data_IF_776660661269
#
_entry.id   IF_776660661269
#
_cell.length_a   1.000
_cell.length_b   1.000
_cell.length_c   1.000
_cell.angle_alpha   90.00
_cell.angle_beta   90.00
_cell.angle_gamma   90.00
#
_symmetry.space_group_name_H-M   'P 1'
#
loop_
_entity.id
_entity.type
_entity.pdbx_description
1 polymer ?
#
# COMPACT_ATOMS: atom_id res chain seq x y z
N UNK A 1 2.21 6.57 8.49
CA UNK A 1 1.88 5.05 9.34
C UNK A 1 1.02 5.46 10.41
N UNK A 2 1.38 5.40 11.24
CA UNK A 2 0.71 5.13 12.91
C UNK A 2 -0.18 6.52 12.94
N UNK A 3 -0.46 7.52 12.47
CA UNK A 3 -1.43 8.46 11.94
C UNK A 3 -2.49 7.98 11.06
N UNK A 4 -2.16 7.20 10.21
CA UNK A 4 -3.01 6.71 9.10
C UNK A 4 -4.11 5.92 9.95
N UNK A 5 -2.93 4.78 10.76
CA UNK A 5 -3.83 4.21 11.26
C UNK A 5 -4.57 4.60 12.61
N UNK A 6 -4.43 5.61 13.27
CA UNK A 6 -5.05 6.71 14.36
C UNK A 6 -6.36 7.35 13.53
N UNK A 7 -6.15 7.52 12.18
CA UNK A 7 -7.59 8.18 11.58
C UNK A 7 -8.11 7.00 10.61
N UNK A 8 -7.65 6.03 10.41
CA UNK A 8 -8.49 5.92 9.30
C UNK A 8 -8.15 5.44 8.04
N UNK A 9 -7.29 6.35 8.03
CA UNK A 9 -6.69 6.60 6.32
C UNK A 9 -6.36 5.68 5.37
N UNK A 10 -6.78 5.48 4.64
CA UNK A 10 -6.13 4.66 3.59
C UNK A 10 -4.68 4.83 3.10
N UNK A 11 -4.15 3.83 2.33
CA UNK A 11 -2.50 4.50 1.69
C UNK A 11 -2.46 3.22 0.99
N UNK A 12 -1.72 3.90 -0.61
CA UNK A 12 -1.36 3.29 -1.24
C UNK A 12 -0.23 3.20 -1.74
N UNK A 13 0.43 1.71 -2.18
CA UNK A 13 1.90 1.57 -2.22
C UNK A 13 2.40 1.74 -3.87
N UNK A 14 3.11 2.63 -3.93
CA UNK A 14 3.99 2.08 -5.10
C UNK A 14 5.40 2.05 -5.07
N UNK A 15 6.32 1.03 -5.95
CA UNK A 15 7.41 0.92 -6.21
C UNK A 15 8.17 2.28 -6.73
N UNK A 16 7.86 2.94 -7.22
CA UNK A 16 8.40 4.51 -7.87
C UNK A 16 9.58 3.67 -8.88
N UNK A 17 8.99 2.68 -9.47
CA UNK A 17 10.24 2.13 -10.36
C UNK A 17 10.60 3.09 -11.69
N UNK A 18 11.73 3.54 -11.53
CA UNK A 18 12.26 3.66 -13.08
C UNK A 18 12.77 2.50 -14.01
N UNK A 19 13.02 1.59 -13.25
CA UNK A 19 13.37 0.50 -14.06
C UNK A 19 12.54 -1.08 -14.01
N UNK A 20 12.38 -1.67 -15.10
CA UNK A 20 11.27 -3.16 -14.80
C UNK A 20 12.01 -3.55 -13.60
N UNK A 21 13.27 -4.17 -13.21
CA UNK A 21 13.34 -5.31 -12.24
C UNK A 21 12.34 -4.56 -11.11
N UNK A 22 12.38 -3.42 -10.86
CA UNK A 22 11.63 -2.88 -9.55
C UNK A 22 10.38 -2.50 -9.61
N UNK A 23 9.68 -2.96 -10.04
CA UNK A 23 8.03 -2.90 -10.73
C UNK A 23 7.75 -3.56 -9.60
N UNK A 24 7.05 -3.36 -8.77
CA UNK A 24 6.50 -4.04 -7.38
C UNK A 24 7.41 -4.52 -6.29
N UNK A 25 8.44 -4.33 -6.09
CA UNK A 25 9.33 -4.10 -5.32
C UNK A 25 8.93 -3.53 -4.18
N UNK A 26 8.29 -4.33 -2.86
CA UNK A 26 7.35 -3.55 -1.73
C UNK A 26 8.47 -4.20 -0.50
N UNK A 27 9.34 -4.88 -0.73
CA UNK A 27 9.85 -5.41 -0.18
C UNK A 27 10.34 -4.46 1.46
N UNK A 28 10.54 -3.31 1.13
CA UNK A 28 11.06 -2.26 1.90
C UNK A 28 9.79 -1.59 3.20
N UNK A 29 8.96 -1.52 2.27
CA UNK A 29 7.68 -1.04 2.73
C UNK A 29 6.91 -2.47 3.60
N UNK A 30 7.09 -3.76 3.27
CA UNK A 30 6.46 -4.01 4.02
C UNK A 30 7.31 -4.77 4.97
N UNK A 31 8.32 -4.42 5.30
CA UNK A 31 8.79 -4.27 7.11
C UNK A 31 8.35 -3.24 7.16
N UNK A 32 8.01 -1.88 6.77
CA UNK A 32 7.69 -0.82 7.89
C UNK A 32 6.36 -1.17 8.08
N UNK A 33 5.38 -1.68 7.45
CA UNK A 33 3.75 -2.14 7.66
C UNK A 33 3.92 -3.09 8.52
N UNK A 34 4.76 -3.88 8.58
CA UNK A 34 4.67 -5.21 9.91
C UNK A 34 5.63 -4.63 11.24
N UNK A 35 6.27 -3.82 11.46
CA UNK A 35 6.51 -3.10 12.25
C UNK A 35 5.97 -2.04 13.06
N UNK A 36 4.80 -1.50 12.46
CA UNK A 36 3.99 -0.43 12.77
C UNK A 36 2.81 -1.38 13.06
N UNK A 37 2.35 -2.86 12.81
CA UNK A 37 1.11 -3.69 12.96
C UNK A 37 0.04 -3.22 11.96
N UNK A 38 0.45 -2.16 10.71
CA UNK A 38 -0.43 -1.77 9.80
C UNK A 38 -1.61 -2.58 8.97
N UNK A 39 -3.13 -2.31 9.53
CA UNK A 39 -4.18 -2.93 8.86
C UNK A 39 -4.14 -3.28 7.49
N UNK A 40 -4.59 -4.62 6.91
CA UNK A 40 -4.63 -4.63 5.58
C UNK A 40 -5.34 -4.19 4.99
N UNK A 41 -6.90 -3.83 5.50
CA UNK A 41 -7.84 -2.83 5.02
C UNK A 41 -7.66 -2.22 4.95
N UNK A 42 -6.85 -1.23 5.64
CA UNK A 42 -6.14 0.46 4.90
C UNK A 42 -5.35 0.59 3.40
N UNK A 43 -5.08 -1.12 3.02
CA UNK A 43 -3.99 -0.75 2.08
C UNK A 43 -4.63 -1.03 1.04
N UNK A 44 -5.14 -0.23 -0.12
CA UNK A 44 -5.67 0.04 -1.35
C UNK A 44 -5.26 -1.15 -2.04
N UNK A 45 -4.04 -1.45 -2.45
CA UNK A 45 -3.17 -2.43 -3.02
C UNK A 45 -3.68 -4.10 -3.28
N UNK A 46 -4.93 -4.52 -2.30
CA UNK A 46 -4.93 -5.50 -1.43
C UNK A 46 -5.76 -6.53 -2.82
N UNK A 47 -6.12 -5.71 -3.88
CA UNK A 47 -6.86 -6.24 -4.70
C UNK A 47 -7.30 -5.45 -5.92
N UNK A 48 -7.00 -5.99 -7.02
CA UNK A 48 -7.55 -4.88 -8.32
C UNK A 48 -8.93 -4.48 -8.23
N UNK A 49 -9.86 -5.30 -7.68
CA UNK A 49 -11.36 -5.05 -7.77
C UNK A 49 -11.47 -4.10 -7.23
N UNK A 50 -10.37 -3.66 -5.59
CA UNK A 50 -10.48 -2.55 -5.11
C UNK A 50 -9.88 -1.46 -5.39
N UNK A 51 -8.81 -1.24 -6.26
CA UNK A 51 -8.08 -0.48 -6.74
C UNK A 51 -8.70 0.02 -7.63
N UNK A 52 -9.49 -0.48 -8.30
CA UNK A 52 -10.13 -0.01 -9.41
C UNK A 52 -11.30 0.51 -9.46
N UNK A 53 -12.23 -0.02 -8.08
CA UNK A 53 -12.88 0.64 -7.40
C UNK A 53 -12.89 2.37 -6.75
N UNK A 54 -11.40 2.10 -6.07
CA UNK A 54 -11.28 3.48 -6.10
C UNK A 54 -10.29 4.76 -6.51
N UNK A 55 -10.06 4.45 -7.70
CA UNK A 55 -9.76 4.95 -8.97
C UNK A 55 -10.96 5.17 -9.78
N UNK A 56 -12.11 4.66 -9.80
CA UNK A 56 -12.69 4.73 -10.41
C UNK A 56 -12.76 4.24 -11.84
N UNK A 57 -12.08 3.26 -12.26
CA UNK A 57 -11.83 2.89 -13.65
C UNK A 57 -12.21 1.13 -13.32
#
# INVERSE_FOLDING_TARGET
MKLCVKYGVEIMLGSDAHREEDVGDFTRTEKILKEVDFPEELIVNRSLSYVKNRLRV
#
